data_IF_662063387172
#
_entry.id   IF_662063387172
#
_cell.length_a   1.000
_cell.length_b   1.000
_cell.length_c   1.000
_cell.angle_alpha   90.00
_cell.angle_beta   90.00
_cell.angle_gamma   90.00
#
_symmetry.space_group_name_H-M   'P 1'
#
loop_
_entity.id
_entity.type
_entity.pdbx_description
1 polymer ?
#
# COMPACT_ATOMS: atom_id res chain seq x y z
N UNK A 1 46.23 -9.30 67.62
CA UNK A 1 45.57 -9.43 67.99
C UNK A 1 44.79 -9.55 66.73
N UNK A 2 44.67 -10.66 65.80
CA UNK A 2 44.14 -10.67 64.53
C UNK A 2 41.93 -10.05 64.69
N UNK A 3 41.88 -9.67 64.16
CA UNK A 3 40.33 -9.88 63.45
C UNK A 3 40.44 -9.40 62.05
N UNK A 4 40.18 -10.49 61.44
CA UNK A 4 39.71 -10.95 59.95
C UNK A 4 38.05 -9.96 59.47
N UNK A 5 37.91 -8.96 58.92
CA UNK A 5 36.61 -9.14 58.70
C UNK A 5 36.17 -9.72 56.95
N UNK A 6 35.50 -10.78 57.04
CA UNK A 6 35.25 -11.75 56.26
C UNK A 6 34.08 -10.61 55.19
N UNK A 7 34.11 -10.24 54.09
CA UNK A 7 32.86 -9.72 53.17
C UNK A 7 32.83 -10.48 52.92
N UNK A 8 31.38 -11.34 53.10
CA UNK A 8 30.27 -12.47 52.21
C UNK A 8 29.49 -11.59 50.61
N UNK A 9 30.22 -11.81 49.60
CA UNK A 9 29.62 -11.36 48.38
C UNK A 9 28.47 -12.21 48.14
N UNK A 10 27.60 -11.97 47.93
CA UNK A 10 26.29 -12.43 47.78
C UNK A 10 25.92 -12.24 46.44
N UNK A 11 25.98 -13.31 45.43
CA UNK A 11 26.10 -13.37 43.81
C UNK A 11 24.63 -13.62 44.01
N UNK A 12 23.34 -12.46 43.93
CA UNK A 12 22.13 -12.69 43.21
C UNK A 12 21.94 -13.46 41.70
N UNK A 13 21.91 -14.62 41.80
CA UNK A 13 21.68 -15.67 40.38
C UNK A 13 20.13 -15.15 40.26
N UNK A 14 20.08 -14.31 39.43
CA UNK A 14 18.73 -14.33 38.45
C UNK A 14 18.44 -15.36 37.24
N UNK A 15 17.13 -16.56 37.52
CA UNK A 15 16.94 -17.09 36.85
C UNK A 15 15.91 -16.34 35.66
N UNK A 16 16.54 -16.36 34.43
CA UNK A 16 15.48 -15.97 33.52
C UNK A 16 14.38 -17.40 34.08
N UNK A 17 13.08 -16.98 33.99
CA UNK A 17 12.31 -17.67 33.66
C UNK A 17 11.99 -17.45 32.21
N UNK A 18 12.19 -18.82 31.18
CA UNK A 18 11.49 -18.58 29.66
C UNK A 18 10.55 -19.55 29.84
N UNK A 19 9.23 -17.97 29.71
CA UNK A 19 7.75 -18.85 29.72
C UNK A 19 7.92 -19.21 28.56
N UNK A 20 7.99 -20.37 28.09
CA UNK A 20 7.49 -21.47 27.13
C UNK A 20 6.07 -21.61 26.86
N UNK A 21 5.65 -20.27 26.39
CA UNK A 21 3.62 -20.06 26.03
C UNK A 21 3.44 -21.33 25.71
N UNK A 22 2.34 -22.02 26.15
CA UNK A 22 1.46 -23.41 25.56
C UNK A 22 1.10 -22.77 23.99
N UNK A 23 1.37 -23.62 23.16
CA UNK A 23 1.56 -23.52 21.78
C UNK A 23 -0.32 -23.32 21.83
N UNK A 24 -0.79 -22.50 21.18
CA UNK A 24 -2.30 -22.20 21.39
C UNK A 24 -3.08 -23.21 20.26
N UNK A 25 -3.80 -23.89 20.56
CA UNK A 25 -4.30 -25.27 19.44
C UNK A 25 -4.27 -24.12 18.28
N UNK A 26 -3.75 -24.79 17.28
CA UNK A 26 -4.12 -24.57 15.75
C UNK A 26 -5.45 -25.54 14.82
N UNK A 27 -5.61 -24.34 14.16
CA UNK A 27 -6.98 -25.75 13.54
C UNK A 27 -6.44 -26.16 12.20
N UNK A 28 -7.04 -26.85 11.81
CA UNK A 28 -6.88 -27.70 10.62
C UNK A 28 -7.70 -27.46 9.26
N UNK A 29 -7.64 -26.75 8.01
CA UNK A 29 -8.21 -26.44 7.11
C UNK A 29 -8.51 -27.52 6.45
N UNK A 30 -9.12 -28.07 5.32
CA UNK A 30 -9.82 -29.11 4.63
C UNK A 30 -8.26 -29.52 3.33
N UNK A 31 -7.82 -28.30 3.11
CA UNK A 31 -6.51 -28.46 2.44
C UNK A 31 -5.02 -28.85 3.29
N UNK A 32 -5.72 -29.01 4.48
CA UNK A 32 -4.15 -29.84 5.30
C UNK A 32 -3.21 -28.19 6.01
N UNK A 33 -3.41 -27.00 5.27
CA UNK A 33 -3.32 -25.46 5.67
C UNK A 33 -3.64 -25.11 7.64
N UNK A 34 -1.89 -25.08 8.20
CA UNK A 34 -2.48 -24.61 9.60
C UNK A 34 -3.11 -23.17 10.14
N UNK A 35 -4.21 -22.90 10.16
CA UNK A 35 -4.74 -21.41 11.14
C UNK A 35 -4.84 -20.97 12.58
N UNK A 36 -4.16 -20.00 12.95
CA UNK A 36 -4.89 -19.94 14.68
C UNK A 36 -6.19 -19.67 14.91
N UNK A 37 -7.05 -19.06 13.64
CA UNK A 37 -8.75 -19.43 13.98
C UNK A 37 -9.70 -20.40 12.97
N UNK A 38 -10.38 -21.00 12.99
CA UNK A 38 -10.84 -21.83 12.28
C UNK A 38 -11.50 -21.49 11.37
N UNK A 39 -12.44 -20.28 11.56
CA UNK A 39 -12.97 -19.42 10.45
C UNK A 39 -12.55 -18.90 9.23
N UNK A 40 -10.98 -19.34 9.61
CA UNK A 40 -10.05 -18.34 8.25
C UNK A 40 -10.06 -19.50 7.28
N UNK A 41 -10.25 -20.82 7.45
CA UNK A 41 -10.39 -21.75 6.73
C UNK A 41 -10.93 -21.15 5.48
N UNK A 42 -12.60 -20.91 5.89
CA UNK A 42 -13.18 -20.25 4.81
C UNK A 42 -12.35 -19.68 3.31
N UNK A 43 -11.64 -18.52 3.50
CA UNK A 43 -10.89 -17.94 2.75
C UNK A 43 -9.25 -18.74 1.74
N UNK A 44 -9.02 -19.70 2.30
CA UNK A 44 -8.57 -20.47 1.29
C UNK A 44 -8.85 -21.00 0.09
N UNK A 45 -10.39 -20.72 -0.15
CA UNK A 45 -10.85 -21.25 -1.38
C UNK A 45 -11.10 -19.71 -2.22
N UNK A 46 -11.04 -18.54 -1.57
CA UNK A 46 -11.10 -17.31 -2.45
C UNK A 46 -9.87 -17.29 -2.85
N UNK A 47 -9.02 -16.99 -2.11
CA UNK A 47 -7.67 -17.08 -2.69
C UNK A 47 -6.93 -18.28 -3.55
N UNK A 48 -7.90 -19.18 -3.83
CA UNK A 48 -6.98 -20.45 -4.68
C UNK A 48 -7.95 -20.37 -5.70
N UNK A 49 -9.03 -19.51 -5.89
CA UNK A 49 -10.27 -18.50 -6.85
C UNK A 49 -9.73 -17.55 -7.59
N UNK A 50 -9.30 -16.20 -6.55
CA UNK A 50 -8.85 -14.76 -7.15
C UNK A 50 -7.23 -14.57 -8.01
N UNK A 51 -6.40 -15.81 -7.10
CA UNK A 51 -5.01 -15.72 -7.60
C UNK A 51 -5.01 -16.03 -9.03
N UNK A 52 -5.49 -16.85 -9.52
CA UNK A 52 -5.31 -17.12 -10.84
C UNK A 52 -6.55 -16.78 -11.66
N UNK A 53 -7.65 -16.29 -11.56
CA UNK A 53 -9.27 -15.58 -12.31
C UNK A 53 -9.08 -14.41 -12.15
N UNK A 54 -8.85 -13.75 -10.80
CA UNK A 54 -8.50 -12.15 -10.54
C UNK A 54 -7.65 -11.56 -11.13
N UNK A 55 -6.73 -12.04 -11.18
CA UNK A 55 -5.00 -11.71 -10.61
C UNK A 55 -3.91 -12.27 -11.80
N UNK A 56 -4.67 -13.09 -12.31
CA UNK A 56 -3.67 -14.15 -13.97
C UNK A 56 -2.48 -14.31 -13.32
N UNK A 57 -2.57 -14.55 -11.95
CA UNK A 57 -1.33 -14.71 -11.48
C UNK A 57 0.39 -14.14 -11.31
N UNK A 58 -0.43 -12.71 -11.39
CA UNK A 58 0.67 -11.28 -12.01
C UNK A 58 0.57 -10.42 -11.23
N UNK A 59 1.53 -9.58 -10.70
CA UNK A 59 1.23 -8.20 -9.96
C UNK A 59 0.81 -6.93 -11.39
N UNK A 60 -0.10 -6.90 -11.92
CA UNK A 60 -0.76 -6.48 -13.13
C UNK A 60 -1.75 -5.18 -12.87
N UNK A 61 -2.52 -4.86 -13.54
CA UNK A 61 -3.95 -4.24 -13.53
C UNK A 61 -4.69 -4.59 -12.44
N UNK A 62 -5.41 -5.47 -12.64
CA UNK A 62 -5.87 -6.09 -11.43
C UNK A 62 -5.49 -6.31 -9.92
N UNK A 63 -4.11 -6.58 -9.89
CA UNK A 63 -3.76 -6.29 -8.54
C UNK A 63 -3.50 -5.18 -8.37
N UNK A 64 -2.99 -3.97 -8.77
CA UNK A 64 -2.82 -2.55 -8.83
C UNK A 64 -4.32 -2.53 -8.75
N UNK A 65 -5.52 -2.34 -9.34
CA UNK A 65 -6.86 -2.13 -8.85
C UNK A 65 -7.50 -2.17 -7.87
N UNK A 66 -7.24 -3.96 -7.45
CA UNK A 66 -7.35 -4.22 -6.10
C UNK A 66 -6.57 -3.57 -4.88
N UNK A 67 -5.36 -3.23 -4.90
CA UNK A 67 -4.89 -2.20 -4.09
C UNK A 67 -5.14 -0.84 -3.62
N UNK A 68 -5.52 -0.09 -4.76
CA UNK A 68 -6.33 1.28 -4.85
C UNK A 68 -7.43 1.05 -4.43
N UNK A 69 -8.59 0.14 -4.58
CA UNK A 69 -10.05 0.51 -4.34
C UNK A 69 -9.44 -0.31 -2.06
N UNK A 70 -8.68 -0.75 -2.09
CA UNK A 70 -8.52 -0.79 -0.54
C UNK A 70 -8.07 0.40 -0.03
N UNK A 71 -7.82 1.49 -0.75
CA UNK A 71 -7.61 2.51 -0.03
C UNK A 71 -8.88 3.33 -0.42
N UNK A 72 -9.65 3.23 -1.05
CA UNK A 72 -10.71 4.15 -1.38
C UNK A 72 -11.58 3.63 -0.58
N UNK A 73 -12.31 2.56 -0.51
CA UNK A 73 -13.26 2.04 0.77
C UNK A 73 -12.89 2.59 2.00
N UNK A 74 -11.53 2.20 2.55
CA UNK A 74 -11.28 2.69 3.94
C UNK A 74 -10.92 3.94 4.36
N UNK A 75 -10.46 5.28 3.32
CA UNK A 75 -10.33 6.51 3.60
C UNK A 75 -11.29 7.46 3.33
N UNK A 76 -12.34 6.67 3.22
CA UNK A 76 -14.22 6.98 3.02
C UNK A 76 -14.63 7.06 4.25
N UNK A 77 -13.80 7.44 5.58
CA UNK A 77 -14.12 7.60 6.90
C UNK A 77 -13.75 8.77 7.36
N UNK A 78 -14.90 9.71 8.60
CA UNK A 78 -13.97 10.67 8.88
C UNK A 78 -15.14 10.38 10.11
N UNK A 79 -14.54 10.87 11.91
CA UNK A 79 -14.79 10.93 13.10
C UNK A 79 -16.34 12.28 12.73
N UNK A 80 -15.87 13.18 12.10
CA UNK A 80 -16.77 14.46 11.97
C UNK A 80 -18.04 14.38 10.83
N UNK A 81 -17.53 13.89 9.65
CA UNK A 81 -18.45 13.39 8.51
C UNK A 81 -19.23 12.60 8.00
N UNK A 82 -18.96 11.47 8.48
CA UNK A 82 -19.54 10.27 8.57
C UNK A 82 -18.78 9.11 7.83
N UNK A 83 -19.17 8.51 7.06
CA UNK A 83 -18.82 7.15 6.67
C UNK A 83 -18.52 5.76 7.59
N UNK A 84 -17.87 4.54 6.67
CA UNK A 84 -18.29 3.33 7.58
C UNK A 84 -16.50 2.88 7.30
N UNK A 85 -15.30 3.84 6.91
CA UNK A 85 -14.06 3.37 6.96
C UNK A 85 -13.63 1.64 5.63
N UNK A 86 -13.05 1.36 6.28
CA UNK A 86 -13.18 -0.06 5.60
C UNK A 86 -14.32 -1.20 5.80
N UNK A 87 -15.49 -1.23 4.91
CA UNK A 87 -16.65 -1.46 5.09
C UNK A 87 -17.06 -1.83 4.08
N UNK A 88 -16.61 -1.66 2.66
CA UNK A 88 -17.38 -2.06 1.19
C UNK A 88 -18.39 -1.50 0.86
N UNK A 89 -18.38 -0.16 1.52
CA UNK A 89 -19.79 0.91 0.93
C UNK A 89 -19.69 1.45 -0.46
N UNK A 90 -18.17 1.15 -1.27
CA UNK A 90 -17.82 1.51 -2.42
C UNK A 90 -18.36 0.70 -3.05
N UNK A 91 -18.53 -0.48 -2.45
CA UNK A 91 -19.14 -1.22 -3.67
C UNK A 91 -20.48 -1.92 -3.36
N UNK A 92 -21.27 -1.79 -2.16
CA UNK A 92 -22.40 -2.18 -2.02
C UNK A 92 -23.30 -0.44 -2.62
N UNK A 93 -22.84 0.61 -2.32
CA UNK A 93 -23.21 1.82 -2.67
C UNK A 93 -22.32 2.69 -3.90
N UNK A 94 -22.07 1.76 -5.05
CA UNK A 94 -21.27 2.30 -6.20
C UNK A 94 -22.16 2.90 -6.83
N UNK A 95 -23.32 3.07 -7.45
CA UNK A 95 -24.09 3.94 -7.74
C UNK A 95 -24.09 5.45 -7.23
N UNK A 96 -23.57 5.66 -5.92
CA UNK A 96 -23.33 6.71 -5.37
C UNK A 96 -21.96 7.37 -5.64
N UNK A 97 -21.04 6.32 -4.98
CA UNK A 97 -19.85 6.41 -4.26
C UNK A 97 -18.79 7.00 -6.19
N UNK A 98 -19.51 6.26 -6.70
CA UNK A 98 -18.31 6.47 -8.28
C UNK A 98 -18.64 7.60 -8.89
N UNK A 99 -19.64 8.31 -8.13
CA UNK A 99 -20.02 9.77 -8.97
C UNK A 99 -19.24 10.78 -8.57
N UNK A 100 -18.05 10.34 -7.37
CA UNK A 100 -17.45 11.24 -7.02
C UNK A 100 -15.93 11.46 -7.73
N UNK A 101 -15.49 12.27 -7.93
CA UNK A 101 -14.38 12.69 -8.50
C UNK A 101 -13.44 11.67 -8.81
N UNK A 102 -12.53 11.79 -7.19
CA UNK A 102 -11.54 11.34 -6.68
C UNK A 102 -12.34 9.75 -7.11
N UNK A 103 -12.99 9.12 -7.28
CA UNK A 103 -12.73 7.19 -7.69
C UNK A 103 -13.45 7.13 -8.84
N UNK A 104 -13.04 8.39 -9.70
CA UNK A 104 -13.16 7.81 -11.41
C UNK A 104 -12.35 6.74 -11.75
N UNK A 105 -12.71 5.67 -12.52
CA UNK A 105 -11.82 4.76 -12.79
C UNK A 105 -11.51 3.17 -11.35
N UNK A 106 -12.79 3.49 -10.66
CA UNK A 106 -13.02 2.38 -9.68
C UNK A 106 -14.13 1.44 -10.18
N UNK A 107 -14.62 1.93 -11.08
CA UNK A 107 -15.65 1.03 -11.62
C UNK A 107 -15.26 -0.35 -12.34
N UNK A 108 -13.96 -0.37 -12.84
CA UNK A 108 -13.56 -1.56 -13.51
C UNK A 108 -13.31 -2.57 -11.92
N UNK A 109 -11.94 -2.45 -11.06
CA UNK A 109 -12.02 -2.98 -10.12
C UNK A 109 -13.14 -3.57 -9.32
N UNK A 110 -14.13 -2.64 -9.15
CA UNK A 110 -15.65 -3.17 -8.47
C UNK A 110 -16.33 -3.99 -9.65
N UNK A 111 -15.85 -4.22 -10.76
CA UNK A 111 -16.67 -5.07 -11.77
C UNK A 111 -16.19 -6.24 -11.39
N UNK A 112 -14.55 -6.31 -11.30
CA UNK A 112 -13.76 -7.28 -11.65
C UNK A 112 -13.97 -7.98 -9.98
N UNK A 113 -13.87 -7.48 -9.02
CA UNK A 113 -14.48 -7.78 -7.63
C UNK A 113 -15.35 -8.89 -7.41
N UNK A 114 -16.59 -8.15 -7.86
CA UNK A 114 -18.24 -7.92 -7.62
C UNK A 114 -18.59 -9.61 -7.55
N UNK A 115 -18.26 -10.54 -9.33
CA UNK A 115 -18.63 -11.52 -9.02
C UNK A 115 -17.71 -12.65 -8.45
N UNK A 116 -16.58 -12.21 -7.29
CA UNK A 116 -15.88 -13.20 -6.80
C UNK A 116 -16.96 -13.00 -4.93
N UNK A 117 -17.12 -11.53 -4.97
CA UNK A 117 -17.85 -11.64 -3.62
C UNK A 117 -19.29 -12.45 -3.43
N UNK A 118 -20.10 -12.58 -4.84
CA UNK A 118 -21.08 -13.04 -4.50
C UNK A 118 -20.86 -14.71 -4.87
N UNK A 119 -19.46 -15.24 -5.71
CA UNK A 119 -19.72 -16.59 -5.40
C UNK A 119 -19.08 -17.48 -4.72
N UNK A 120 -18.60 -16.42 -3.50
CA UNK A 120 -18.00 -17.07 -2.43
C UNK A 120 -18.48 -16.50 -1.03
N UNK A 121 -19.79 -15.76 -1.04
CA UNK A 121 -20.49 -15.33 0.07
C UNK A 121 -20.06 -14.81 1.00
N UNK A 122 -18.62 -13.81 0.94
CA UNK A 122 -18.15 -13.10 1.78
C UNK A 122 -18.91 -11.76 1.55
N UNK A 123 -18.69 -11.01 2.53
CA UNK A 123 -19.05 -9.35 2.59
C UNK A 123 -17.82 -8.44 1.52
N UNK A 124 -18.20 -7.44 1.22
CA UNK A 124 -17.42 -6.49 0.45
C UNK A 124 -16.27 -6.19 1.15
N UNK A 125 -16.21 -5.51 2.16
CA UNK A 125 -15.74 -5.12 2.76
C UNK A 125 -14.53 -5.71 3.55
N UNK A 126 -14.72 -7.53 3.46
CA UNK A 126 -13.91 -8.46 4.02
C UNK A 126 -13.18 -8.48 2.73
N UNK A 127 -13.91 -8.62 1.64
CA UNK A 127 -12.95 -8.87 0.11
C UNK A 127 -12.20 -8.12 -0.53
N UNK A 128 -12.28 -6.89 -0.37
CA UNK A 128 -11.39 -5.67 -0.91
C UNK A 128 -9.80 -5.80 -0.15
N UNK A 129 -10.38 -5.65 1.06
CA UNK A 129 -9.05 -6.14 1.50
C UNK A 129 -8.23 -7.18 1.77
N UNK A 130 -8.58 -8.40 1.47
CA UNK A 130 -8.63 -9.75 1.19
C UNK A 130 -7.77 -9.86 -0.03
N UNK A 131 -8.28 -9.03 -1.13
CA UNK A 131 -7.87 -8.38 -2.31
C UNK A 131 -6.58 -8.11 -2.33
N UNK A 132 -6.65 -7.09 -1.99
CA UNK A 132 -5.59 -6.62 -1.38
C UNK A 132 -3.83 -6.78 -0.92
N UNK A 133 -4.71 -7.25 0.20
CA UNK A 133 -3.39 -8.18 0.89
C UNK A 133 -2.92 -9.13 0.04
N UNK A 134 -4.26 -10.01 -1.04
CA UNK A 134 -2.81 -11.03 -1.71
C UNK A 134 -2.46 -10.54 -3.06
N UNK A 135 -3.31 -9.53 -3.66
CA UNK A 135 -2.61 -8.72 -4.27
C UNK A 135 -1.06 -8.18 -4.79
N UNK A 136 -0.98 -7.49 -3.14
CA UNK A 136 0.69 -7.15 -2.61
C UNK A 136 1.66 -8.59 -2.27
N UNK A 137 1.11 -9.63 -2.33
CA UNK A 137 2.02 -11.24 -2.62
C UNK A 137 2.57 -11.43 -4.28
N UNK A 138 1.79 -11.01 -4.82
CA UNK A 138 2.50 -11.42 -6.66
C UNK A 138 3.28 -10.37 -6.72
N UNK A 139 3.38 -8.93 -6.12
CA UNK A 139 4.39 -8.26 -6.61
C UNK A 139 5.63 -8.67 -5.90
N UNK A 140 6.39 -9.03 -6.29
CA UNK A 140 7.86 -9.19 -6.24
C UNK A 140 8.32 -7.85 -5.04
N UNK A 141 8.88 -8.19 -3.85
CA UNK A 141 10.00 -6.88 -3.16
C UNK A 141 8.22 -6.12 -2.02
N UNK A 142 7.17 -7.06 -2.26
CA UNK A 142 6.15 -6.02 -1.13
C UNK A 142 6.62 -7.00 0.38
N UNK A 143 5.91 -6.14 0.84
CA UNK A 143 5.91 -6.78 2.36
C UNK A 143 4.69 -7.97 2.08
N UNK A 144 4.56 -9.00 3.40
CA UNK A 144 3.42 -9.37 3.44
C UNK A 144 2.48 -8.96 4.42
N UNK A 145 1.52 -8.11 4.24
CA UNK A 145 0.31 -7.47 5.21
C UNK A 145 -0.61 -8.65 6.06
N UNK A 146 -1.13 -7.89 6.54
CA UNK A 146 -2.30 -8.67 7.56
C UNK A 146 -3.37 -8.65 6.83
N UNK A 147 -4.58 -9.89 7.19
CA UNK A 147 -5.86 -9.77 7.26
C UNK A 147 -6.60 -10.11 8.09
N UNK A 148 -7.46 -9.39 8.84
CA UNK A 148 -8.59 -9.35 9.74
C UNK A 148 -9.90 -9.69 8.78
N UNK A 149 -11.05 -10.21 9.13
CA UNK A 149 -11.87 -10.76 8.47
C UNK A 149 -12.95 -10.57 10.02
N UNK A 150 -14.57 -9.81 9.36
CA UNK A 150 -15.52 -9.76 10.41
C UNK A 150 -16.29 -8.05 10.26
N UNK A 151 -16.40 -7.54 8.86
CA UNK A 151 -16.89 -6.79 8.87
C UNK A 151 -18.07 -6.86 8.09
N UNK A 152 -19.28 -6.09 8.99
CA UNK A 152 -20.44 -6.54 8.36
C UNK A 152 -21.00 -5.98 7.04
N UNK A 153 -21.68 -6.26 6.49
CA UNK A 153 -22.28 -5.16 5.10
C UNK A 153 -23.06 -3.99 5.57
N UNK A 154 -22.91 -3.24 4.88
CA UNK A 154 -22.50 -1.53 5.20
C UNK A 154 -24.48 -1.41 5.28
N UNK A 155 -24.97 -0.89 6.19
CA UNK A 155 -26.39 -0.31 5.92
C UNK A 155 -26.62 1.03 6.07
N UNK A 156 -27.69 1.20 5.28
CA UNK A 156 -28.00 2.58 5.06
C UNK A 156 -28.72 3.78 6.40
N UNK A 157 -27.72 5.16 6.29
CA UNK A 157 -27.10 5.83 5.13
C UNK A 157 -25.54 5.44 5.52
N UNK A 158 -25.36 4.51 4.36
CA UNK A 158 -23.93 3.91 4.35
C UNK A 158 -22.82 4.48 3.42
N UNK A 159 -22.82 5.08 2.32
CA UNK A 159 -22.19 5.76 1.43
C UNK A 159 -21.19 6.76 1.68
N UNK A 160 -20.05 6.47 1.45
CA UNK A 160 -18.86 7.47 2.22
C UNK A 160 -19.54 9.19 1.63
N UNK A 161 -19.39 10.18 2.64
CA UNK A 161 -19.53 11.09 1.76
C UNK A 161 -18.21 11.75 0.76
N UNK A 162 -18.85 12.73 -0.19
CA UNK A 162 -17.10 13.33 -1.09
C UNK A 162 -16.55 13.88 -0.43
N UNK A 163 -15.34 14.09 -1.03
CA UNK A 163 -14.29 14.58 -0.32
C UNK A 163 -13.97 14.26 0.66
N UNK A 164 -13.46 13.11 0.69
CA UNK A 164 -13.13 12.40 1.77
C UNK A 164 -11.74 11.18 1.37
N UNK A 165 -11.59 11.26 -0.16
CA UNK A 165 -10.48 10.50 -0.69
C UNK A 165 -9.79 11.94 -1.05
N UNK A 166 -7.96 11.99 -1.15
CA UNK A 166 -7.04 13.03 -1.55
C UNK A 166 -7.22 13.12 -2.97
N UNK A 167 -7.86 14.35 -3.45
CA UNK A 167 -7.14 14.20 -5.01
C UNK A 167 -5.55 14.47 -5.29
N UNK A 168 -5.25 13.66 -7.00
CA UNK A 168 -3.66 14.45 -6.95
C UNK A 168 -3.33 15.65 -6.79
N UNK A 169 -4.35 16.73 -7.23
CA UNK A 169 -4.02 18.08 -7.49
C UNK A 169 -4.31 18.94 -5.89
N UNK A 170 -4.76 17.93 -4.76
CA UNK A 170 -4.87 18.59 -3.20
C UNK A 170 -3.18 19.11 -2.84
N UNK A 171 -3.23 19.72 -2.02
CA UNK A 171 -2.06 20.24 -0.91
C UNK A 171 -1.34 19.33 -0.20
N UNK A 172 -0.18 19.40 -0.04
CA UNK A 172 0.28 18.08 1.24
C UNK A 172 -0.75 18.67 2.27
N UNK A 173 -0.59 19.94 2.73
CA UNK A 173 -1.40 20.44 3.91
C UNK A 173 -2.80 19.54 4.15
N UNK A 174 -3.45 19.86 2.85
CA UNK A 174 -4.83 19.25 3.26
C UNK A 174 -4.94 16.85 2.76
N UNK A 175 -4.11 17.16 2.34
CA UNK A 175 -4.13 15.65 2.35
C UNK A 175 -3.44 15.16 3.58
N UNK A 176 -2.49 15.58 4.29
CA UNK A 176 -2.03 14.95 5.94
C UNK A 176 -3.53 15.44 6.29
N UNK A 177 -3.87 16.65 6.73
CA UNK A 177 -5.16 17.12 7.12
C UNK A 177 -6.60 15.68 7.24
N UNK A 178 -6.68 15.40 6.20
CA UNK A 178 -7.70 14.42 5.73
C UNK A 178 -6.84 12.93 6.28
N UNK A 179 -5.62 12.60 5.73
CA UNK A 179 -5.38 11.22 6.58
C UNK A 179 -5.06 11.41 8.08
N UNK A 180 -4.65 12.18 8.45
CA UNK A 180 -4.87 12.79 10.12
C UNK A 180 -6.62 12.36 10.68
N UNK A 181 -7.47 13.37 10.43
CA UNK A 181 -8.91 12.88 10.01
C UNK A 181 -9.51 11.20 10.32
N UNK A 182 -8.80 11.02 9.24
CA UNK A 182 -9.79 9.76 8.94
C UNK A 182 -8.92 8.41 10.22
N UNK A 183 -7.91 8.06 10.44
CA UNK A 183 -6.99 7.31 11.28
C UNK A 183 -6.20 8.26 12.12
N UNK A 184 -5.50 9.06 12.21
CA UNK A 184 -4.52 9.80 12.66
C UNK A 184 -3.30 9.32 12.30
N UNK A 185 -3.17 9.13 10.73
CA UNK A 185 -1.80 8.97 10.24
C UNK A 185 -0.52 9.95 10.17
N UNK A 186 0.11 9.30 10.30
CA UNK A 186 1.41 11.17 10.44
C UNK A 186 2.09 11.18 8.92
N UNK A 187 2.20 12.04 8.75
CA UNK A 187 3.36 12.50 7.30
C UNK A 187 4.13 11.44 7.01
N UNK A 188 4.76 10.72 7.87
CA UNK A 188 5.72 9.47 7.43
C UNK A 188 4.71 8.02 7.26
N UNK A 189 3.56 8.28 7.67
CA UNK A 189 2.81 7.26 7.38
C UNK A 189 1.89 7.37 5.86
N UNK A 190 1.67 8.45 5.68
CA UNK A 190 1.38 8.61 4.12
C UNK A 190 2.30 8.57 3.47
N UNK A 191 3.31 8.76 3.44
CA UNK A 191 4.58 8.49 2.65
C UNK A 191 4.62 7.23 3.00
N UNK A 192 4.67 6.39 3.72
CA UNK A 192 4.82 5.41 3.44
C UNK A 192 3.59 4.08 2.80
N UNK A 193 2.45 4.83 3.16
CA UNK A 193 1.00 4.40 2.01
C UNK A 193 1.42 4.68 0.77
N UNK A 194 2.07 5.77 0.22
CA UNK A 194 2.32 6.19 -1.46
C UNK A 194 3.61 4.87 -2.10
N UNK A 195 4.58 4.24 -0.96
CA UNK A 195 5.23 3.00 -1.37
C UNK A 195 3.82 2.16 -2.47
N UNK A 196 2.64 2.18 -2.23
CA UNK A 196 1.64 1.33 -3.54
C UNK A 196 2.07 1.96 -4.83
N UNK A 197 2.43 3.45 -4.74
CA UNK A 197 2.47 3.64 -5.86
C UNK A 197 4.16 3.57 -6.84
N UNK A 198 4.51 2.47 -6.28
CA UNK A 198 5.57 1.65 -6.54
C UNK A 198 5.43 0.59 -7.58
N UNK A 199 3.73 -0.04 -7.41
CA UNK A 199 3.08 -0.95 -8.19
C UNK A 199 1.84 -0.73 -8.61
N UNK A 200 1.83 0.56 -9.87
CA UNK A 200 0.46 1.12 -9.98
C UNK A 200 0.65 2.30 -11.32
N UNK A 201 -0.32 2.79 -11.32
CA UNK A 201 -0.41 3.56 -13.04
C UNK A 201 -1.86 4.61 -12.86
N UNK A 202 -1.52 5.57 -14.16
CA UNK A 202 -3.15 5.95 -14.07
C UNK A 202 -3.54 5.81 -15.44
N UNK A 203 -4.91 5.84 -15.46
CA UNK A 203 -6.11 6.03 -16.08
C UNK A 203 -6.74 6.54 -16.72
N UNK A 204 -7.27 7.58 -15.66
CA UNK A 204 -8.11 8.61 -15.42
C UNK A 204 -7.42 9.74 -15.73
N UNK A 205 -6.48 10.23 -15.26
CA UNK A 205 -5.78 11.62 -15.63
C UNK A 205 -5.49 12.33 -16.78
N UNK A 206 -4.46 11.21 -17.61
CA UNK A 206 -4.22 11.55 -19.04
C UNK A 206 -5.24 10.30 -19.46
N UNK A 207 -6.23 10.84 -19.77
CA UNK A 207 -7.34 9.68 -20.58
C UNK A 207 -6.77 8.76 -22.26
N UNK A 208 -5.71 9.79 -22.57
CA UNK A 208 -5.27 9.57 -24.01
C UNK A 208 -4.14 8.19 -23.94
N UNK A 209 -3.72 8.46 -22.58
CA UNK A 209 -2.59 7.40 -22.25
C UNK A 209 -2.44 6.58 -21.31
N UNK A 210 -4.00 5.26 -21.33
CA UNK A 210 -4.45 4.57 -20.16
C UNK A 210 -3.00 3.30 -19.78
N UNK A 211 -3.22 3.24 -18.60
CA UNK A 211 -2.25 2.10 -17.67
C UNK A 211 -0.87 3.25 -17.99
N UNK A 212 -0.12 3.83 -17.53
CA UNK A 212 1.12 4.83 -17.30
C UNK A 212 1.26 5.07 -16.14
N UNK A 213 2.50 4.36 -15.99
CA UNK A 213 2.90 4.08 -14.42
C UNK A 213 3.42 5.08 -13.63
N UNK A 214 3.56 5.16 -12.57
CA UNK A 214 4.07 5.98 -11.61
C UNK A 214 5.69 5.93 -11.68
N UNK A 215 6.13 5.16 -11.61
CA UNK A 215 7.20 4.37 -11.93
C UNK A 215 8.03 3.52 -12.96
N UNK A 216 9.42 3.44 -13.04
CA UNK A 216 9.44 2.34 -14.36
C UNK A 216 9.59 1.03 -14.29
N UNK A 217 9.13 0.43 -12.82
CA UNK A 217 9.01 -0.79 -12.88
C UNK A 217 7.81 -1.53 -11.89
N UNK A 218 6.60 -0.85 -12.59
CA UNK A 218 5.08 -0.91 -12.20
C UNK A 218 4.94 -2.73 -11.36
N UNK A 219 5.45 -3.56 -12.07
CA UNK A 219 5.41 -4.86 -11.24
C UNK A 219 5.98 -5.45 -9.88
N UNK A 220 6.78 -4.47 -9.66
CA UNK A 220 7.71 -4.64 -8.76
C UNK A 220 7.82 -3.49 -7.55
N UNK A 221 7.48 -4.17 -6.29
CA UNK A 221 7.30 -3.31 -5.32
C UNK A 221 8.87 -2.85 -4.62
N UNK A 222 9.24 -1.39 -5.23
CA UNK A 222 10.97 -1.60 -4.77
C UNK A 222 10.77 -0.28 -4.13
N UNK A 223 11.65 0.82 -4.70
CA UNK A 223 12.14 2.25 -4.25
C UNK A 223 12.04 3.00 -5.16
N UNK A 224 11.80 2.15 -6.24
CA UNK A 224 12.37 3.12 -7.37
C UNK A 224 11.14 4.75 -7.97
N UNK A 225 9.91 4.45 -7.58
CA UNK A 225 8.90 5.80 -7.13
C UNK A 225 9.43 7.16 -6.01
N UNK A 226 10.02 6.22 -4.91
CA UNK A 226 10.81 7.66 -4.71
C UNK A 226 12.06 7.84 -5.06
N UNK A 227 12.78 6.96 -5.99
CA UNK A 227 13.78 7.82 -6.71
C UNK A 227 13.72 8.68 -7.54
N UNK A 228 12.57 8.25 -8.15
CA UNK A 228 12.25 8.76 -9.46
C UNK A 228 11.17 10.16 -9.49
N UNK A 229 10.32 10.03 -8.25
CA UNK A 229 9.76 11.23 -7.98
C UNK A 229 10.25 12.35 -8.10
N UNK A 230 11.72 12.20 -7.58
CA UNK A 230 12.86 13.24 -6.86
C UNK A 230 13.62 13.62 -7.71
N UNK A 231 13.79 12.86 -9.38
CA UNK A 231 14.10 13.52 -10.44
C UNK A 231 13.61 15.22 -11.07
N UNK A 232 14.10 15.58 -11.16
CA UNK A 232 13.73 17.09 -12.02
C UNK A 232 12.73 16.59 -13.08
N UNK A 233 11.51 17.07 -13.07
CA UNK A 233 10.82 17.15 -14.17
C UNK A 233 11.08 17.63 -15.34
N UNK A 234 10.97 17.10 -16.35
CA UNK A 234 11.16 17.68 -17.75
C UNK A 234 10.36 17.07 -19.13
N UNK A 235 9.53 15.95 -19.10
CA UNK A 235 8.57 15.74 -20.08
C UNK A 235 7.02 15.81 -19.62
N UNK A 236 6.22 15.14 -20.34
CA UNK A 236 4.87 14.69 -19.76
C UNK A 236 5.48 13.23 -20.81
N UNK A 237 4.32 12.52 -20.32
CA UNK A 237 4.19 11.43 -21.07
C UNK A 237 3.20 11.16 -22.38
N UNK A 238 2.55 11.92 -22.08
CA UNK A 238 1.45 12.20 -22.91
C UNK A 238 1.02 14.14 -23.75
N UNK A 239 0.36 13.86 -24.42
CA UNK A 239 0.39 15.24 -25.32
C UNK A 239 -0.45 16.26 -24.40
N UNK A 240 -1.54 16.23 -23.67
CA UNK A 240 -2.43 16.88 -23.19
C UNK A 240 -2.68 16.75 -21.74
N UNK A 241 -1.29 16.62 -20.59
CA UNK A 241 -1.42 16.51 -19.10
C UNK A 241 -2.92 16.93 -18.26
N UNK A 242 -3.55 15.79 -17.73
CA UNK A 242 -3.95 15.87 -16.52
C UNK A 242 -4.09 16.83 -15.83
N UNK A 243 -5.39 17.07 -15.05
CA UNK A 243 -5.90 17.60 -14.03
C UNK A 243 -4.99 16.79 -13.13
N UNK A 244 -4.21 17.73 -12.18
CA UNK A 244 -3.22 16.90 -11.03
C UNK A 244 -1.69 16.62 -11.60
N UNK A 245 -1.14 16.45 -13.03
CA UNK A 245 -0.30 15.80 -13.89
C UNK A 245 1.11 16.79 -13.50
N UNK A 246 1.89 16.43 -13.78
CA UNK A 246 3.55 17.12 -13.87
C UNK A 246 4.37 17.16 -14.45
N UNK A 247 5.42 17.23 -14.54
CA UNK A 247 6.34 16.86 -15.54
C UNK A 247 7.07 15.86 -14.71
N UNK A 248 7.10 14.46 -15.73
CA UNK A 248 7.97 13.20 -15.05
C UNK A 248 9.39 13.29 -15.72
N UNK A 249 10.15 12.68 -15.44
CA UNK A 249 11.71 12.51 -15.73
C UNK A 249 11.75 11.27 -16.37
N UNK A 250 11.36 10.61 -16.89
CA UNK A 250 10.93 9.15 -17.34
C UNK A 250 10.28 9.13 -18.86
N UNK A 251 10.85 8.81 -20.19
CA UNK A 251 9.56 8.69 -20.96
C UNK A 251 8.38 7.54 -20.79
N UNK A 252 7.06 8.08 -20.63
CA UNK A 252 6.31 6.48 -20.25
C UNK A 252 5.86 6.54 -18.98
N UNK A 253 6.50 7.74 -18.17
CA UNK A 253 6.13 7.45 -16.57
C UNK A 253 5.36 8.46 -16.36
N UNK A 254 4.40 8.74 -15.77
CA UNK A 254 3.43 9.86 -15.40
C UNK A 254 3.91 10.06 -13.77
N UNK A 255 4.00 11.59 -13.45
CA UNK A 255 4.11 12.09 -11.90
C UNK A 255 2.54 12.85 -11.98
N UNK A 256 2.37 12.41 -10.72
CA UNK A 256 1.10 13.13 -9.92
C UNK A 256 1.81 14.33 -9.45
N UNK A 257 0.58 15.26 -9.11
CA UNK A 257 1.35 16.72 -8.20
C UNK A 257 1.42 16.55 -6.70
N UNK A 258 0.50 15.88 -6.17
CA UNK A 258 0.44 15.66 -4.79
C UNK A 258 1.84 14.91 -4.44
N UNK A 259 2.25 13.65 -5.69
CA UNK A 259 3.67 13.03 -5.00
C UNK A 259 4.68 13.94 -5.10
N UNK A 260 4.65 14.93 -6.34
CA UNK A 260 5.59 15.40 -6.62
C UNK A 260 6.10 16.80 -4.97
N UNK A 261 4.71 17.15 -4.63
CA UNK A 261 5.08 17.88 -3.40
C UNK A 261 5.18 17.30 -2.51
N UNK A 262 4.89 16.55 -2.45
CA UNK A 262 5.23 15.42 -0.66
C UNK A 262 6.44 15.35 -0.83
N UNK A 263 7.29 14.36 -2.03
CA UNK A 263 8.51 14.51 -2.21
C UNK A 263 9.68 15.99 -1.73
N UNK A 264 8.82 16.92 -1.42
CA UNK A 264 9.42 18.27 -1.90
C UNK A 264 9.53 18.72 -0.18
N UNK A 265 7.92 18.92 -0.03
CA UNK A 265 7.55 19.59 1.28
C UNK A 265 8.17 19.43 2.86
N UNK A 266 8.69 20.28 3.48
CA UNK A 266 9.02 20.15 4.92
C UNK A 266 8.63 19.09 5.98
N UNK A 267 7.66 19.04 5.73
CA UNK A 267 6.31 17.86 6.88
C UNK A 267 6.90 16.31 6.50
N UNK A 268 7.12 16.09 4.66
CA UNK A 268 7.31 14.95 4.36
C UNK A 268 8.37 14.46 3.30
N UNK A 269 9.35 15.18 3.09
CA UNK A 269 10.23 15.09 2.07
C UNK A 269 11.53 14.52 3.11
N UNK A 270 11.87 14.43 4.32
CA UNK A 270 13.04 13.26 4.79
C UNK A 270 12.16 11.97 4.88
N UNK A 271 11.00 11.93 5.16
CA UNK A 271 10.60 10.21 5.04
C UNK A 271 10.75 9.96 3.75
N UNK A 272 10.55 11.14 2.58
CA UNK A 272 10.27 10.23 1.31
C UNK A 272 11.68 10.15 0.91
N UNK A 273 12.81 10.81 1.07
CA UNK A 273 13.93 10.33 0.92
C UNK A 273 14.19 8.89 1.75
N UNK A 274 14.12 8.90 3.04
CA UNK A 274 14.66 7.67 3.79
C UNK A 274 13.98 6.60 3.23
N UNK A 275 13.02 6.28 2.43
CA UNK A 275 12.82 5.46 1.90
C UNK A 275 13.57 4.90 0.57
N UNK A 276 13.87 5.82 -0.13
CA UNK A 276 14.87 5.60 -1.06
C UNK A 276 16.00 4.78 -0.87
N UNK A 277 15.92 3.88 -1.90
CA UNK A 277 17.20 2.55 -1.46
C UNK A 277 17.22 1.73 -0.06
N UNK A 278 16.18 1.85 0.87
CA UNK A 278 15.74 1.62 2.08
C UNK A 278 14.08 0.53 1.64
N UNK A 279 14.42 -0.38 0.88
CA UNK A 279 12.88 -1.30 0.86
C UNK A 279 12.58 -2.09 2.28
N UNK A 280 13.66 -2.93 3.20
CA UNK A 280 13.45 -3.19 4.71
C UNK A 280 12.43 -1.90 5.32
N UNK A 281 12.77 -0.80 4.87
CA UNK A 281 12.02 0.63 5.99
C UNK A 281 11.17 0.57 5.22
N UNK A 282 10.80 0.98 3.96
CA UNK A 282 9.54 1.02 3.04
C UNK A 282 8.11 0.41 3.84
N UNK A 283 8.65 -1.69 3.52
CA UNK A 283 7.81 -2.86 3.62
C UNK A 283 7.61 -2.76 5.16
N UNK A 284 8.35 -2.08 6.31
CA UNK A 284 8.10 -2.23 7.69
C UNK A 284 7.20 -1.15 7.79
N UNK A 285 7.04 0.05 7.21
CA UNK A 285 6.46 1.22 7.64
C UNK A 285 4.99 1.15 6.67
N UNK A 286 5.18 0.78 5.72
CA UNK A 286 3.99 0.31 5.08
C UNK A 286 3.06 -0.50 5.22
N UNK A 287 3.59 -1.37 6.06
CA UNK A 287 3.07 -3.13 6.44
C UNK A 287 2.03 -2.72 7.87
N UNK A 288 3.02 -1.44 8.60
CA UNK A 288 2.32 -0.76 9.91
C UNK A 288 1.17 0.24 9.20
N UNK A 289 0.96 0.86 8.43
CA UNK A 289 0.16 2.00 7.98
C UNK A 289 -0.80 1.21 7.03
N UNK A 290 -0.63 0.07 6.48
CA UNK A 290 -1.74 -0.54 5.77
C UNK A 290 -2.59 -1.28 6.50
N UNK A 291 -1.80 -2.08 8.00
CA UNK A 291 -2.47 -2.68 8.29
C UNK A 291 -3.63 -1.72 9.66
N UNK A 292 -2.95 -0.64 9.30
CA UNK A 292 -4.18 0.37 10.72
C UNK A 292 -4.80 1.03 9.60
N UNK A 293 -4.96 0.50 7.83
CA UNK A 293 -6.04 1.60 6.95
C UNK A 293 -7.19 0.15 6.82
N UNK A 294 -6.42 -0.92 7.07
CA UNK A 294 -7.53 -1.78 6.58
C UNK A 294 -8.62 -2.18 7.63
N UNK A 295 -8.40 -1.45 8.78
CA UNK A 295 -9.16 -1.99 9.76
C UNK A 295 -9.90 -0.20 10.14
N UNK A 296 -10.12 0.77 9.23
CA UNK A 296 -10.44 2.24 9.57
C UNK A 296 -12.18 1.68 9.84
N UNK A 297 -12.91 2.66 10.89
CA UNK A 297 -14.00 2.06 11.22
C UNK A 297 -14.75 0.98 11.98
N UNK A 298 -13.16 0.39 12.13
CA UNK A 298 -13.60 -1.00 12.66
C UNK A 298 -13.13 -0.97 14.44
N UNK A 299 -13.07 -1.83 15.10
CA UNK A 299 -12.33 -2.13 16.53
C UNK A 299 -12.00 -3.57 16.01
N UNK A 300 -10.37 -3.34 16.04
CA UNK A 300 -9.66 -4.66 15.50
C UNK A 300 -10.12 -5.71 16.46
N UNK A 301 -10.30 -5.28 17.76
CA UNK A 301 -10.81 -6.53 19.17
C UNK A 301 -12.23 -7.42 18.60
N UNK A 302 -12.74 -6.66 17.57
CA UNK A 302 -13.90 -7.15 17.47
C UNK A 302 -13.72 -8.20 15.83
N UNK A 303 -12.82 -8.02 15.37
CA UNK A 303 -11.81 -8.89 14.02
C UNK A 303 -11.30 -10.30 14.08
N UNK A 304 -11.56 -11.05 13.46
CA UNK A 304 -10.38 -12.38 13.66
C UNK A 304 -9.34 -11.98 12.34
N UNK A 305 -8.09 -12.20 13.12
CA UNK A 305 -7.11 -12.67 12.39
C UNK A 305 -6.68 -13.72 11.91
N UNK A 306 -6.84 -13.37 10.48
CA UNK A 306 -7.06 -14.36 9.31
C UNK A 306 -5.61 -14.19 8.50
N UNK A 307 -4.30 -13.39 9.12
CA UNK A 307 -3.41 -13.18 8.02
C UNK A 307 -2.74 -14.41 7.94
N UNK A 308 -2.81 -15.54 8.96
CA UNK A 308 -2.11 -17.05 8.53
C UNK A 308 -2.97 -17.39 7.01
N UNK A 309 -3.61 -17.02 6.37
CA UNK A 309 -4.21 -17.30 4.61
C UNK A 309 -3.20 -16.86 3.81
N UNK A 310 -2.95 -15.63 4.18
CA UNK A 310 -1.98 -14.60 3.50
C UNK A 310 -0.71 -15.37 2.67
N UNK A 311 -0.52 -15.57 1.65
CA UNK A 311 0.70 -16.16 1.16
C UNK A 311 2.13 -15.60 1.39
N UNK A 312 2.93 -16.07 1.53
CA UNK A 312 4.17 -15.64 1.65
C UNK A 312 4.51 -14.71 0.57
N UNK A 313 5.02 -13.69 0.78
CA UNK A 313 5.45 -12.25 -0.46
C UNK A 313 6.71 -12.85 -1.34
N UNK A 314 6.66 -12.85 -2.69
CA UNK A 314 7.49 -12.86 -3.35
C UNK A 314 8.95 -12.00 -3.34
N UNK A 315 10.03 -12.69 -3.07
CA UNK A 315 11.28 -11.59 -2.84
C UNK A 315 11.29 -10.76 -4.09
N UNK A 316 11.79 -9.77 -3.81
CA UNK A 316 12.72 -8.78 -4.50
C UNK A 316 13.48 -9.41 -5.34
N UNK A 317 13.52 -8.83 -7.32
CA UNK A 317 14.38 -9.87 -7.91
C UNK A 317 15.89 -9.08 -7.84
N UNK A 318 17.16 -9.95 -8.23
CA UNK A 318 17.96 -9.59 -7.94
C UNK A 318 18.90 -8.63 -8.91
N UNK A 319 17.89 -8.32 -9.75
CA UNK A 319 18.22 -7.16 -10.70
C UNK A 319 17.63 -5.64 -10.71
N UNK A 320 16.16 -5.96 -9.54
CA UNK A 320 15.39 -5.05 -9.14
C UNK A 320 16.07 -4.18 -8.27
N UNK A 321 17.13 -3.58 -7.99
CA UNK A 321 17.54 -2.95 -6.78
C UNK A 321 17.61 -1.53 -7.28
N UNK A 322 17.58 -0.95 -6.17
CA UNK A 322 17.69 0.82 -6.37
C UNK A 322 18.52 1.53 -7.48
N UNK A 323 18.08 2.36 -8.25
CA UNK A 323 18.89 2.82 -9.22
C UNK A 323 18.15 3.96 -10.02
N UNK A 324 18.82 5.16 -10.99
CA UNK A 324 18.85 5.96 -11.46
C UNK A 324 18.23 5.27 -12.88
N UNK A 325 16.72 5.46 -13.67
CA UNK A 325 17.04 5.07 -15.26
C UNK A 325 17.73 5.44 -16.06
N UNK A 326 17.77 4.79 -16.53
CA UNK A 326 18.91 5.08 -18.24
C UNK A 326 18.76 6.67 -18.14
N UNK A 327 20.53 6.72 -18.82
CA UNK A 327 20.52 8.62 -19.24
C UNK A 327 20.03 9.54 -18.07
N UNK A 328 19.53 9.26 -16.76
CA UNK A 328 19.61 10.35 -15.54
C UNK A 328 20.87 9.86 -15.05
N UNK A 329 21.23 10.84 -14.30
CA UNK A 329 22.73 11.20 -13.41
C UNK A 329 21.89 11.57 -12.04
N UNK A 330 23.10 11.57 -11.03
CA UNK A 330 22.40 12.12 -9.40
C UNK A 330 22.64 13.49 -9.42
N UNK A 331 22.69 14.41 -10.79
CA UNK A 331 22.43 16.15 -10.78
C UNK A 331 20.85 16.60 -11.11
N UNK A 332 19.95 15.09 -11.38
CA UNK A 332 18.82 15.14 -11.80
C UNK A 332 18.41 14.93 -10.54
N UNK A 333 18.86 14.95 -9.78
CA UNK A 333 17.95 14.96 -8.31
C UNK A 333 17.55 15.92 -7.66
N UNK A 334 16.31 16.48 -7.68
CA UNK A 334 16.13 17.94 -6.77
C UNK A 334 16.12 17.66 -5.34
N UNK A 335 17.06 17.50 -4.56
CA UNK A 335 17.54 17.27 -3.36
C UNK A 335 16.08 17.99 -2.57
N UNK A 336 15.36 17.57 -1.23
CA UNK A 336 14.52 18.23 -0.53
C UNK A 336 14.74 18.19 1.04
N UNK A 337 15.69 17.14 1.51
CA UNK A 337 15.51 17.04 2.77
C UNK A 337 16.52 17.44 3.23
N UNK A 338 16.32 18.71 4.15
CA UNK A 338 17.57 19.24 4.55
C UNK A 338 18.61 18.76 5.75
N UNK A 339 18.01 17.57 6.13
CA UNK A 339 19.06 17.29 7.07
C UNK A 339 19.86 16.56 6.78
N UNK A 340 19.91 15.73 5.40
CA UNK A 340 20.63 14.59 4.90
C UNK A 340 20.53 14.25 3.62
N UNK A 341 21.80 14.32 2.80
CA UNK A 341 21.97 14.48 1.20
C UNK A 341 21.24 12.94 0.54
N UNK A 342 20.26 13.21 -0.41
CA UNK A 342 20.12 12.09 -1.36
C UNK A 342 21.23 11.13 -1.62
N UNK A 343 20.54 9.75 -1.19
CA UNK A 343 21.40 8.40 -1.67
C UNK A 343 22.01 8.80 -3.07
N UNK A 344 23.25 8.16 -3.34
CA UNK A 344 23.64 8.07 -4.62
C UNK A 344 23.28 6.73 -5.18
N UNK A 345 22.82 6.61 -6.30
CA UNK A 345 22.72 5.66 -6.91
C UNK A 345 23.15 5.57 -8.31
N UNK A 346 23.43 4.35 -8.73
CA UNK A 346 23.88 4.16 -10.39
C UNK A 346 22.72 3.97 -11.73
N UNK A 347 23.02 4.86 -12.88
CA UNK A 347 22.14 4.84 -13.46
C UNK A 347 22.09 3.41 -14.51
N UNK A 348 20.93 3.03 -14.49
CA UNK A 348 20.94 1.91 -15.43
C UNK A 348 22.04 2.18 -16.99
N UNK A 349 22.45 1.08 -17.27
CA UNK A 349 23.62 1.45 -19.00
C UNK A 349 22.76 1.24 -19.68
N UNK A 350 22.81 1.93 -21.03
CA UNK A 350 22.37 2.12 -22.15
C UNK A 350 21.54 4.30 -22.32
N UNK A 351 21.20 4.08 -23.61
CA UNK A 351 20.27 5.20 -23.73
C UNK A 351 19.02 5.37 -22.85
N UNK A 352 18.61 6.33 -22.81
CA UNK A 352 17.07 6.23 -21.82
C UNK A 352 16.40 5.39 -22.61
N UNK A 353 15.32 5.51 -21.64
CA UNK A 353 14.11 4.18 -22.22
C UNK A 353 12.90 4.37 -21.89
N UNK A 354 11.83 4.26 -22.70
CA UNK A 354 10.42 4.50 -22.41
C UNK A 354 9.58 3.44 -21.44
N UNK A 355 8.90 3.67 -20.30
CA UNK A 355 8.63 2.77 -19.56
C UNK A 355 7.25 2.59 -20.48
N UNK A 356 7.03 0.92 -20.81
CA UNK A 356 5.85 0.62 -21.08
C UNK A 356 4.77 0.85 -20.40
N UNK A 357 3.61 1.03 -21.02
CA UNK A 357 2.28 1.16 -20.50
C UNK A 357 1.98 -0.17 -19.63
N UNK A 358 1.89 -0.12 -18.57
CA UNK A 358 0.58 -1.50 -17.46
C UNK A 358 -0.29 -2.20 -18.83
N UNK A 359 -0.19 -2.96 -19.03
CA UNK A 359 -1.02 -3.75 -19.64
C UNK A 359 -2.73 -3.84 -19.02
N UNK A 360 -3.38 -3.29 -19.65
CA UNK A 360 -4.98 -3.31 -18.86
C UNK A 360 -5.73 -4.87 -18.92
N UNK A 361 -6.38 -5.07 -18.04
CA UNK A 361 -7.19 -6.15 -18.19
C UNK A 361 -8.42 -6.36 -19.07
#
# INVERSE_FOLDING_TARGET
MFFKHLAATLVSLATLRVVSGTPYPRATCAGGQQVANAACCAWFPVLEDIVPNLFDNECGDDAHGALRLSFHDAIGFSPSLGGGGADGSVIVFQDTELQFPANAGLDDPIGDEAPFIAKHNVTPGDFIQFAAAVSLTLCPGAPRVGFMMGRPMPTEPSPAPDGLVPEPFDSVQKILARMHDAAGFSPTDVVALLASHSVAGADTIDPTIPGTPFDSTPSVFDTQVFIEVQLRGTLFPGSEPGQGEVQSAVHGEMRLQSDHLMARDPETNCAWQSFAGNLPAVQSAFTSAFNRMSVIGHNPADLIDCSDVIPGALPLPRNAGPHLPAGQTQSDIEQACATKAFPTFTAQPGPATTVPAIPQA
#
